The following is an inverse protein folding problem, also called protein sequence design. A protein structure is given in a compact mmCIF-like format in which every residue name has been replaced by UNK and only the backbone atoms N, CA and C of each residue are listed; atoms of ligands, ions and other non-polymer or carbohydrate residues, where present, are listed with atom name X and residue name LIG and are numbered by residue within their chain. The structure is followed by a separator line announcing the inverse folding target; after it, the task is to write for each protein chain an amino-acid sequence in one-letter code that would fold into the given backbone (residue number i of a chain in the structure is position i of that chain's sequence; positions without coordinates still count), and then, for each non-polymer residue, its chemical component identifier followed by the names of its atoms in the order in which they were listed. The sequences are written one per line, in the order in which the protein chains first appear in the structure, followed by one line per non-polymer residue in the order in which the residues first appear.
data_IF_638539641288
#
_entry.id   IF_638539641288
#
_cell.length_a   1.000
_cell.length_b   1.000
_cell.length_c   1.000
_cell.angle_alpha   90.00
_cell.angle_beta   90.00
_cell.angle_gamma   90.00
#
_symmetry.space_group_name_H-M   'P 1'
#
loop_
_entity.id
_entity.type
_entity.pdbx_description
1 polymer ?
#
# COMPACT_ATOMS: atom_id res chain seq x y z
N UNK A 1 -0.78 13.48 15.05
CA UNK A 1 -1.17 12.65 15.09
C UNK A 1 0.38 11.81 14.59
N UNK A 2 0.35 10.40 15.85
CA UNK A 2 1.79 9.47 15.31
C UNK A 2 1.59 9.57 13.93
N UNK A 3 3.38 9.61 13.56
CA UNK A 3 3.67 9.15 12.35
C UNK A 3 3.35 7.66 11.67
N UNK A 4 2.65 7.82 10.88
CA UNK A 4 2.33 6.19 10.06
C UNK A 4 2.80 5.74 8.86
N UNK A 5 3.01 4.69 8.62
CA UNK A 5 3.94 4.63 7.78
C UNK A 5 2.87 3.39 6.59
N UNK A 6 2.86 3.25 5.93
CA UNK A 6 2.58 2.32 4.71
C UNK A 6 3.56 1.73 3.94
N UNK A 7 3.82 0.36 4.90
CA UNK A 7 4.94 -0.56 3.72
C UNK A 7 4.08 -2.08 3.57
N UNK A 8 4.49 -2.02 1.76
CA UNK A 8 3.91 -3.00 1.50
C UNK A 8 4.55 -3.45 -0.13
N UNK A 9 3.86 -3.99 -1.02
CA UNK A 9 4.16 -4.03 -2.23
C UNK A 9 3.84 -3.20 -3.31
N UNK A 10 4.13 -2.66 -4.20
CA UNK A 10 3.98 -1.32 -4.96
C UNK A 10 3.93 -2.47 -6.24
N UNK A 11 2.78 -1.53 -7.45
CA UNK A 11 2.19 -1.97 -8.82
C UNK A 11 2.09 -0.99 -9.21
N UNK A 12 1.92 -0.24 -10.45
CA UNK A 12 1.72 0.73 -11.44
C UNK A 12 0.41 0.75 -12.01
N UNK A 13 -0.25 1.03 -12.19
CA UNK A 13 -1.76 1.06 -12.94
C UNK A 13 -2.24 2.28 -13.63
N UNK A 14 -3.39 2.13 -14.53
CA UNK A 14 -3.64 3.00 -15.34
C UNK A 14 -5.15 2.89 -15.25
N UNK A 15 -6.42 4.03 -14.98
CA UNK A 15 -7.26 3.95 -14.86
C UNK A 15 -8.49 3.64 -16.02
N UNK A 16 -7.64 3.68 -17.30
CA UNK A 16 -8.55 3.37 -18.45
C UNK A 16 -8.26 1.87 -18.61
N UNK A 17 -6.84 1.26 -17.54
CA UNK A 17 -7.15 -0.71 -17.84
C UNK A 17 -8.18 -0.68 -16.99
N UNK A 18 -8.66 -0.73 -16.11
CA UNK A 18 -9.07 -0.77 -15.12
C UNK A 18 -10.70 -0.35 -15.29
N UNK A 19 -11.32 0.34 -15.97
CA UNK A 19 -12.72 0.58 -16.22
C UNK A 19 -12.76 -0.13 -17.46
N UNK A 20 -12.20 -0.75 -18.70
CA UNK A 20 -12.13 -2.11 -18.81
C UNK A 20 -12.52 -3.56 -18.53
N UNK A 21 -12.93 -3.21 -16.90
CA UNK A 21 -12.84 -4.40 -16.49
C UNK A 21 -11.49 -5.41 -15.87
N UNK A 22 -10.84 -4.96 -15.96
CA UNK A 22 -9.34 -5.77 -16.07
C UNK A 22 -9.26 -5.85 -14.02
N UNK A 23 -8.93 -7.15 -13.60
CA UNK A 23 -8.89 -7.68 -12.39
C UNK A 23 -7.89 -7.63 -11.66
N UNK A 24 -6.63 -6.98 -12.74
CA UNK A 24 -5.58 -6.46 -12.28
C UNK A 24 -5.25 -6.10 -10.77
N UNK A 25 -6.04 -5.76 -10.12
CA UNK A 25 -6.22 -5.05 -8.96
C UNK A 25 -5.95 -6.72 -7.74
N UNK A 26 -7.28 -6.82 -8.19
CA UNK A 26 -7.30 -8.07 -7.59
C UNK A 26 -6.64 -9.39 -7.41
N UNK A 27 -5.39 -9.74 -8.74
CA UNK A 27 -5.31 -10.20 -9.15
C UNK A 27 -3.73 -9.97 -8.54
N UNK A 28 -3.54 -8.64 -8.16
CA UNK A 28 -2.23 -8.04 -7.26
C UNK A 28 -2.71 -8.64 -6.30
N UNK A 29 -3.57 -8.52 -5.17
CA UNK A 29 -4.08 -9.29 -3.66
C UNK A 29 -3.96 -10.63 -3.90
N UNK A 30 -4.34 -10.81 -4.66
CA UNK A 30 -3.96 -12.64 -4.24
C UNK A 30 -2.54 -13.38 -4.61
N UNK A 31 -1.67 -12.44 -5.30
CA UNK A 31 -0.73 -12.50 -5.59
C UNK A 31 0.18 -12.17 -4.44
N UNK A 32 -0.11 -11.19 -3.69
CA UNK A 32 0.55 -10.63 -2.19
C UNK A 32 -0.23 -11.94 -0.64
N UNK A 33 -1.24 -12.38 -0.95
CA UNK A 33 -1.59 -13.72 0.00
C UNK A 33 -0.87 -14.85 -0.28
N UNK A 34 -0.67 -15.17 -1.56
CA UNK A 34 -0.04 -16.11 -1.84
C UNK A 34 1.44 -16.19 -1.67
N UNK A 35 2.01 -15.23 -1.94
CA UNK A 35 3.74 -14.84 -1.77
C UNK A 35 4.39 -14.82 -0.82
N UNK A 36 3.47 -15.15 1.05
CA UNK A 36 3.80 -14.43 1.71
C UNK A 36 4.30 -13.18 2.32
N UNK A 37 4.01 -11.88 1.43
CA UNK A 37 4.26 -10.79 1.81
C UNK A 37 3.40 -10.17 2.66
N UNK A 38 2.50 -10.65 3.68
CA UNK A 38 1.83 -10.04 4.70
C UNK A 38 2.47 -11.00 5.71
N UNK A 39 2.85 -11.75 5.98
CA UNK A 39 3.52 -12.78 6.69
C UNK A 39 5.25 -12.16 6.83
N UNK A 40 5.73 -11.58 5.91
CA UNK A 40 6.78 -10.85 6.12
C UNK A 40 6.56 -9.92 7.32
N UNK A 41 5.54 -8.71 6.76
CA UNK A 41 5.23 -7.83 7.32
C UNK A 41 4.90 -7.96 8.97
N UNK A 42 3.93 -8.68 8.91
CA UNK A 42 3.32 -9.60 10.02
C UNK A 42 4.49 -9.93 11.26
N UNK A 43 6.09 -9.92 10.84
CA UNK A 43 7.08 -10.20 12.06
C UNK A 43 7.29 -8.97 12.80
N UNK A 44 7.10 -7.94 12.19
CA UNK A 44 7.28 -6.66 13.08
C UNK A 44 5.93 -6.42 14.05
N UNK A 45 5.63 -7.05 14.44
CA UNK A 45 4.22 -6.58 15.46
C UNK A 45 3.99 -6.02 16.33
N UNK A 46 4.74 -5.23 17.06
CA UNK A 46 5.53 -3.83 17.71
C UNK A 46 5.01 -2.78 17.24
N UNK A 47 5.30 -2.70 16.11
CA UNK A 47 5.29 -1.32 15.43
C UNK A 47 3.95 -1.29 14.73
N UNK A 48 2.98 -2.83 14.42
CA UNK A 48 1.88 -2.24 13.78
C UNK A 48 1.06 -1.58 14.27
N UNK A 49 0.66 -0.53 13.65
CA UNK A 49 -0.25 0.74 13.53
C UNK A 49 -1.79 0.12 14.35
N UNK A 50 -2.02 -0.58 13.08
CA UNK A 50 -3.85 -1.03 13.49
C UNK A 50 -3.58 -2.56 12.16
N UNK A 51 -3.83 -3.39 13.34
CA UNK A 51 -4.02 -5.21 12.16
C UNK A 51 -4.91 -5.48 11.22
N UNK A 52 -4.47 -4.83 9.90
CA UNK A 52 -5.16 -4.96 8.90
C UNK A 52 -4.64 -4.74 7.77
N UNK A 53 -5.10 -5.52 6.62
CA UNK A 53 -4.28 -5.48 5.05
C UNK A 53 -4.59 -4.22 4.69
N UNK A 54 -4.12 -3.30 4.23
CA UNK A 54 -4.35 -2.08 3.26
C UNK A 54 -4.24 -2.17 1.80
N UNK A 55 -4.97 -1.91 1.28
CA UNK A 55 -4.65 -1.20 -0.56
C UNK A 55 -4.82 0.58 -0.38
N UNK A 56 -4.39 0.98 -0.95
CA UNK A 56 -3.75 2.53 -1.36
C UNK A 56 -3.68 2.72 -2.90
N UNK A 57 -4.07 3.91 -3.06
CA UNK A 57 -3.37 4.47 -4.45
C UNK A 57 -2.92 5.63 -3.93
N UNK A 58 -1.31 5.71 -4.54
CA UNK A 58 -0.71 7.15 -4.11
C UNK A 58 -0.07 7.42 -5.40
N UNK A 59 0.21 8.49 -5.89
CA UNK A 59 0.75 9.22 -6.60
C UNK A 59 -0.11 9.59 -8.07
N UNK A 60 -1.64 9.75 -7.63
CA UNK A 60 -2.48 9.85 -8.55
C UNK A 60 -1.68 10.93 -9.39
N UNK A 61 -1.25 10.58 -10.78
CA UNK A 61 -1.79 11.81 -12.11
C UNK A 61 -3.04 11.84 -12.64
N UNK A 62 -3.32 13.08 -12.43
CA UNK A 62 -4.32 13.53 -12.54
C UNK A 62 -4.77 13.48 -14.64
N UNK A 63 -3.85 13.81 -14.87
CA UNK A 63 -3.52 13.84 -16.88
C UNK A 63 -4.17 12.72 -17.04
N UNK A 64 -3.18 11.75 -16.89
CA UNK A 64 -3.84 10.25 -17.79
C UNK A 64 -3.70 9.42 -16.96
N UNK A 65 -4.45 9.12 -15.55
CA UNK A 65 -4.74 8.39 -14.77
C UNK A 65 -3.86 7.62 -14.60
N UNK A 66 -2.89 7.39 -14.55
CA UNK A 66 -1.53 6.12 -13.88
C UNK A 66 -1.96 6.91 -12.22
N UNK A 67 -1.28 5.80 -11.64
CA UNK A 67 -0.91 5.88 -10.25
C UNK A 67 -0.35 4.48 -9.70
N UNK A 68 0.41 4.53 -8.37
CA UNK A 68 0.85 3.20 -8.02
C UNK A 68 -0.10 2.88 -6.92
N UNK A 69 -0.77 1.81 -7.15
CA UNK A 69 -1.22 1.20 -6.28
C UNK A 69 -0.29 0.04 -4.87
N UNK A 70 -0.17 0.07 -3.75
CA UNK A 70 0.30 -0.21 -2.73
C UNK A 70 -0.56 -1.43 -1.54
N UNK A 71 0.03 -2.90 -1.65
CA UNK A 71 -0.55 -3.67 -0.99
C UNK A 71 0.25 -3.97 0.15
N UNK A 72 -0.34 -3.95 1.51
CA UNK A 72 0.58 -3.87 2.08
C UNK A 72 0.08 -3.93 4.09
N UNK A 73 0.45 -3.05 4.63
CA UNK A 73 0.13 -2.66 6.26
C UNK A 73 0.57 -1.30 6.74
N UNK A 74 -0.34 -1.89 7.89
CA UNK A 74 0.34 0.19 8.65
C UNK A 74 0.56 0.03 9.41
N UNK A 75 1.69 0.86 9.67
CA UNK A 75 3.19 1.19 10.55
C UNK A 75 3.21 2.05 11.98
N UNK A 76 4.01 2.07 12.27
CA UNK A 76 4.30 3.01 13.74
C UNK A 76 5.67 3.59 13.44
N UNK A 77 6.41 4.69 13.67
CA UNK A 77 7.79 4.95 13.20
C UNK A 77 8.72 3.42 14.06
N UNK A 78 9.83 3.33 13.69
CA UNK A 78 10.73 2.26 14.11
C UNK A 78 10.27 0.50 12.65
N UNK A 79 9.45 0.60 12.00
CA UNK A 79 9.36 -0.42 11.26
C UNK A 79 10.48 -0.10 10.28
N UNK A 80 11.06 -1.30 10.02
CA UNK A 80 12.19 -1.86 8.82
C UNK A 80 11.10 -1.96 7.46
N UNK A 81 11.85 -1.74 6.08
CA UNK A 81 10.95 -2.08 5.24
C UNK A 81 12.08 -3.24 4.33
N UNK A 82 11.29 -3.92 4.21
CA UNK A 82 11.85 -5.71 3.43
C UNK A 82 12.36 -5.58 2.22
N UNK A 83 13.14 -5.88 1.58
CA UNK A 83 13.94 -5.72 0.36
C UNK A 83 12.28 -5.68 -0.83
N UNK A 84 12.37 -4.93 -1.71
CA UNK A 84 11.37 -5.13 -2.84
C UNK A 84 9.94 -4.55 -2.27
N UNK A 85 10.23 -4.16 -1.14
CA UNK A 85 9.27 -3.48 -0.92
C UNK A 85 8.98 -1.98 -0.59
N UNK A 86 7.99 -1.14 -0.85
CA UNK A 86 8.00 0.05 -0.63
C UNK A 86 7.65 1.03 0.41
N UNK A 87 7.58 2.08 1.20
CA UNK A 87 7.08 2.87 2.11
C UNK A 87 6.85 4.36 1.56
N UNK A 88 5.58 4.82 2.62
CA UNK A 88 5.11 5.81 2.34
C UNK A 88 5.08 6.37 3.86
N UNK A 89 4.72 7.23 4.29
CA UNK A 89 4.68 8.24 5.32
C UNK A 89 3.03 8.52 4.86
N UNK A 90 2.13 8.46 5.66
CA UNK A 90 0.84 8.69 5.93
C UNK A 90 0.58 9.69 6.64
N UNK A 91 0.03 10.97 6.33
CA UNK A 91 -0.37 11.94 7.29
C UNK A 91 0.30 12.89 7.60
N UNK A 92 -0.28 13.82 6.74
CA UNK A 92 0.12 15.12 7.82
C UNK A 92 -0.62 16.13 6.87
N UNK A 93 -1.58 16.10 6.27
CA UNK A 93 -2.59 16.70 5.46
C UNK A 93 -3.72 16.46 6.27
N UNK A 94 -4.53 17.37 7.00
CA UNK A 94 -5.99 17.52 7.42
C UNK A 94 -6.33 17.89 6.06
N UNK A 95 -7.52 17.15 5.63
CA UNK A 95 -8.51 17.40 4.88
C UNK A 95 -9.66 18.04 4.93
N UNK A 96 -9.48 19.67 5.23
CA UNK A 96 -10.60 20.70 6.54
C UNK A 96 -10.88 20.55 6.00
N UNK A 97 -11.94 21.24 6.85
CA UNK A 97 -13.34 21.17 6.72
C UNK A 97 -14.48 20.87 5.88
#
# INVERSE_FOLDING_TARGET
MPKIYLVGKEKKFTIEVHNKGDNSISNFWDKCLADGTFYVLEKQQEYVYQPAYVGTCIYMDMGYGNFSYVCGMLFKEGVTVPEGYAVYEIGDEKIGM
#
